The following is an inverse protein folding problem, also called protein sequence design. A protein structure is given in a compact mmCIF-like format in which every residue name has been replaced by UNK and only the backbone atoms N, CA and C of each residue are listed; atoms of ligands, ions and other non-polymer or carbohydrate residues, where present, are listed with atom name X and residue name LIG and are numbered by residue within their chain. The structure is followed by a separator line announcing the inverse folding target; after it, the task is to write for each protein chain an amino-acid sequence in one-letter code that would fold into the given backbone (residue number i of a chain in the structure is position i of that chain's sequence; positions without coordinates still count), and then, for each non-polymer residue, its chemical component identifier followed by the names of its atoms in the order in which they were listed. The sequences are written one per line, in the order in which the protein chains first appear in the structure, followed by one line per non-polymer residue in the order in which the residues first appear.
data_IF_732962465028
#
_entry.id   IF_732962465028
#
_cell.length_a   1.000
_cell.length_b   1.000
_cell.length_c   1.000
_cell.angle_alpha   90.00
_cell.angle_beta   90.00
_cell.angle_gamma   90.00
#
_symmetry.space_group_name_H-M   'P 1'
#
loop_
_entity.id
_entity.type
_entity.pdbx_description
1 polymer ?
#
# COMPACT_ATOMS: atom_id res chain seq x y z
N UNK A 1 -11.82 -4.52 -2.59
CA UNK A 1 -10.68 -5.37 -3.14
C UNK A 1 -10.00 -4.20 -4.17
N UNK A 2 -9.40 -3.03 -4.04
CA UNK A 2 -8.54 -2.04 -4.98
C UNK A 2 -8.23 -0.96 -4.76
N UNK A 3 -9.48 -0.22 -3.94
CA UNK A 3 -9.20 0.89 -3.00
C UNK A 3 -7.77 0.92 -2.24
N UNK A 4 -7.25 0.14 -1.90
CA UNK A 4 -5.94 0.03 -1.11
C UNK A 4 -4.99 0.81 -1.49
N UNK A 5 -4.66 1.17 -3.17
CA UNK A 5 -4.09 1.89 -3.87
C UNK A 5 -4.40 3.35 -3.65
N UNK A 6 -5.04 3.98 -2.58
CA UNK A 6 -5.60 5.25 -2.90
C UNK A 6 -4.97 5.98 -1.33
N UNK A 7 -3.97 5.01 -0.54
CA UNK A 7 -3.86 5.18 0.90
C UNK A 7 -3.33 6.97 1.08
N UNK A 8 -2.52 7.71 -0.49
CA UNK A 8 -2.01 8.92 -0.30
C UNK A 8 -2.83 10.11 -0.75
N UNK A 9 -4.33 9.40 -1.20
CA UNK A 9 -5.15 10.19 -1.11
C UNK A 9 -6.36 10.82 -0.03
N UNK A 10 -5.52 9.75 1.29
CA UNK A 10 -6.47 9.30 2.40
C UNK A 10 -6.54 10.17 3.26
N UNK A 11 -6.84 11.75 3.51
CA UNK A 11 -6.59 12.28 4.60
C UNK A 11 -7.13 12.14 5.91
N UNK A 12 -5.96 12.25 7.14
CA UNK A 12 -6.64 12.11 8.58
C UNK A 12 -8.13 12.70 8.89
N UNK A 13 -8.83 12.24 9.71
CA UNK A 13 -10.13 12.23 10.49
C UNK A 13 -9.86 12.21 11.99
N UNK A 14 -10.68 12.75 12.43
CA UNK A 14 -11.04 12.79 13.74
C UNK A 14 -10.89 11.61 14.87
N UNK A 15 -10.82 10.58 14.09
CA UNK A 15 -11.34 9.22 14.46
C UNK A 15 -9.38 8.27 14.16
N UNK A 16 -9.08 8.52 12.64
CA UNK A 16 -7.51 7.97 12.13
C UNK A 16 -6.42 8.94 11.75
N UNK A 17 -5.72 8.17 11.86
CA UNK A 17 -4.40 9.18 12.44
C UNK A 17 -3.72 8.45 11.09
N UNK A 18 -4.31 8.58 9.71
CA UNK A 18 -3.41 7.50 8.90
C UNK A 18 -2.36 8.13 8.40
N UNK A 19 -1.80 9.47 8.54
CA UNK A 19 -0.49 9.66 7.87
C UNK A 19 0.76 9.51 9.01
N UNK A 20 -0.06 9.10 10.26
CA UNK A 20 1.24 8.84 11.67
C UNK A 20 1.34 7.04 11.63
N UNK A 21 0.21 6.38 10.99
CA UNK A 21 0.53 5.07 11.39
C UNK A 21 1.36 4.70 9.74
N UNK A 22 1.32 5.19 8.68
CA UNK A 22 2.28 5.15 7.73
C UNK A 22 3.85 5.34 7.80
N UNK A 23 3.53 6.93 8.51
CA UNK A 23 5.19 7.23 8.98
C UNK A 23 5.52 6.37 10.55
N UNK A 24 4.48 5.42 11.08
CA UNK A 24 5.37 4.70 11.66
C UNK A 24 5.71 3.27 11.66
N UNK A 25 4.25 2.44 10.53
CA UNK A 25 4.77 1.34 9.89
C UNK A 25 6.75 1.28 9.02
N UNK A 26 6.66 2.61 8.52
CA UNK A 26 7.93 2.98 7.84
C UNK A 26 9.13 2.81 8.84
N UNK A 27 8.71 3.50 9.76
CA UNK A 27 9.90 3.45 10.54
C UNK A 27 10.46 2.16 11.51
N UNK A 28 9.69 1.49 11.35
CA UNK A 28 9.32 -0.13 11.70
C UNK A 28 10.04 -0.80 10.78
N UNK A 29 10.57 -0.13 9.28
CA UNK A 29 11.32 -1.20 8.66
C UNK A 29 10.13 -1.98 7.58
N UNK A 30 8.58 -1.42 7.78
CA UNK A 30 7.77 -1.41 6.73
C UNK A 30 7.55 -1.33 5.25
N UNK A 31 7.56 -2.02 4.76
CA UNK A 31 7.12 -1.80 3.44
C UNK A 31 6.11 -1.61 2.47
N UNK A 32 5.45 -0.43 1.99
CA UNK A 32 4.37 -0.27 1.35
C UNK A 32 4.37 -0.72 -0.43
N UNK A 33 3.39 -1.14 -0.83
CA UNK A 33 3.61 -1.70 -2.05
C UNK A 33 1.99 -1.21 -2.70
N UNK A 34 2.16 -0.62 -3.66
CA UNK A 34 0.78 0.26 -4.55
C UNK A 34 0.73 -0.83 -6.02
N UNK A 35 -0.55 -1.95 -6.13
CA UNK A 35 -0.25 -2.37 -7.51
C UNK A 35 -0.26 -1.16 -8.71
N UNK A 36 0.33 -1.02 -9.69
CA UNK A 36 0.45 -0.55 -10.46
C UNK A 36 -0.38 0.13 -11.41
N UNK A 37 -0.93 -1.32 -11.74
CA UNK A 37 -2.55 -1.43 -13.10
C UNK A 37 -3.44 -0.57 -12.18
N UNK A 38 -3.36 -1.07 -10.53
CA UNK A 38 -5.03 -0.09 -10.11
C UNK A 38 -4.40 1.37 -9.84
N UNK A 39 -3.72 1.73 -9.90
CA UNK A 39 -2.86 3.71 -9.72
C UNK A 39 -3.42 3.85 -11.20
N UNK A 40 -3.03 3.59 -12.81
CA UNK A 40 -3.06 3.65 -13.96
C UNK A 40 -4.54 3.91 -13.62
N UNK A 41 -5.16 2.81 -13.76
CA UNK A 41 -6.58 2.65 -14.67
C UNK A 41 -7.47 4.00 -13.17
N UNK A 42 -6.85 4.72 -12.29
CA UNK A 42 -6.84 6.25 -11.68
C UNK A 42 -6.51 7.32 -11.90
N UNK A 43 -6.15 7.19 -12.98
CA UNK A 43 -4.99 8.10 -13.42
C UNK A 43 -3.98 9.05 -12.62
N UNK A 44 -3.74 7.77 -11.53
CA UNK A 44 -2.31 7.99 -10.87
C UNK A 44 -0.95 7.39 -11.14
N UNK A 45 -0.10 7.85 -11.28
CA UNK A 45 1.54 7.68 -12.18
C UNK A 45 2.30 7.04 -11.11
N UNK A 46 2.21 8.13 -9.80
CA UNK A 46 3.53 7.83 -9.01
C UNK A 46 2.28 8.02 -7.20
N UNK A 47 3.23 7.69 -6.33
CA UNK A 47 2.65 7.49 -4.94
C UNK A 47 4.31 7.90 -4.42
N UNK A 48 3.96 8.81 -3.57
CA UNK A 48 4.90 9.48 -2.52
C UNK A 48 4.95 8.61 -1.11
N UNK A 49 4.16 7.70 -1.05
CA UNK A 49 4.12 7.07 0.35
C UNK A 49 4.13 5.06 0.16
N UNK A 50 4.25 5.13 -1.13
CA UNK A 50 4.14 3.74 -1.79
C UNK A 50 5.35 3.03 -2.90
N UNK A 51 5.56 2.14 -2.36
CA UNK A 51 6.63 1.62 -4.01
C UNK A 51 5.29 1.33 -5.12
N UNK A 52 5.20 1.03 -6.42
CA UNK A 52 4.82 0.65 -7.19
C UNK A 52 5.32 -0.87 -7.40
N UNK A 53 4.25 -1.76 -7.31
CA UNK A 53 4.48 -3.07 -7.39
C UNK A 53 3.83 -3.71 -8.53
N UNK A 54 4.55 -5.07 -8.78
CA UNK A 54 3.56 -5.71 -9.64
C UNK A 54 2.64 -7.24 -9.40
N UNK A 55 2.01 -8.00 -9.74
CA UNK A 55 1.67 -9.05 -9.82
C UNK A 55 2.57 -10.33 -9.65
N UNK A 56 3.71 -9.94 -10.49
CA UNK A 56 5.25 -10.88 -10.26
C UNK A 56 5.65 -10.19 -8.11
N UNK A 57 5.78 -9.07 -8.15
CA UNK A 57 6.39 -9.04 -6.95
C UNK A 57 5.40 -9.56 -5.85
N UNK A 58 4.02 -9.29 -6.53
CA UNK A 58 3.12 -9.71 -5.12
C UNK A 58 3.16 -11.44 -4.86
N UNK A 59 3.29 -11.97 -5.95
CA UNK A 59 3.67 -13.88 -5.80
C UNK A 59 4.59 -13.56 -4.91
N UNK A 60 5.50 -13.19 -5.44
CA UNK A 60 7.25 -13.30 -4.73
C UNK A 60 6.93 -12.92 -3.04
N UNK A 61 6.16 -11.86 -2.89
CA UNK A 61 5.70 -11.31 -1.20
C UNK A 61 5.25 -12.94 -0.49
N UNK A 62 4.23 -13.74 -1.07
CA UNK A 62 3.47 -14.71 -0.88
C UNK A 62 4.43 -16.05 -0.64
N UNK A 63 5.35 -16.02 -1.62
CA UNK A 63 5.81 -17.66 -1.72
C UNK A 63 7.12 -17.17 -0.64
N UNK A 64 7.66 -16.19 -0.56
CA UNK A 64 8.66 -16.03 0.87
C UNK A 64 7.87 -15.79 2.24
N UNK A 65 6.59 -15.48 2.24
CA UNK A 65 6.11 -15.10 3.60
C UNK A 65 5.64 -16.32 4.05
N UNK A 66 5.66 -16.26 5.12
CA UNK A 66 5.14 -17.85 6.28
C UNK A 66 4.00 -17.25 6.61
N UNK A 67 3.62 -16.46 6.53
CA UNK A 67 1.89 -16.06 6.87
C UNK A 67 1.60 -14.92 6.16
N UNK A 68 0.53 -14.95 5.42
CA UNK A 68 -0.21 -13.64 4.62
C UNK A 68 -1.51 -13.75 4.92
N UNK A 69 -2.14 -12.65 5.84
CA UNK A 69 -3.22 -11.71 5.88
C UNK A 69 -3.94 -10.78 4.82
N UNK A 70 -4.77 -11.04 5.03
CA UNK A 70 -6.07 -10.45 3.81
C UNK A 70 -6.82 -9.84 4.20
N UNK A 71 -7.04 -8.22 4.28
CA UNK A 71 -7.87 -7.24 4.18
C UNK A 71 -9.06 -7.08 3.56
N UNK A 72 -10.39 -7.11 3.88
CA UNK A 72 -11.94 -7.36 2.64
C UNK A 72 -12.26 -5.90 2.83
#
# INVERSE_FOLDING_TARGET
MNEGSELDTISDSEHFDISTKVAEFKERKGEIYACGTCLELRGKSESNVCLISTMADLLKMVENSDKVLVFG
#
